data_IF_295074439183
#
_entry.id   IF_295074439183
#
_cell.length_a   1.000
_cell.length_b   1.000
_cell.length_c   1.000
_cell.angle_alpha   90.00
_cell.angle_beta   90.00
_cell.angle_gamma   90.00
#
_symmetry.space_group_name_H-M   'P 1'
#
loop_
_entity.id
_entity.type
_entity.pdbx_description
1 polymer ?
#
# COMPACT_ATOMS: atom_id res chain seq x y z
N UNK A 1 3.74 -12.96 -2.78
CA UNK A 1 4.20 -12.60 -2.05
C UNK A 1 4.28 -14.16 -1.10
N UNK A 2 5.50 -13.90 -0.60
CA UNK A 2 6.16 -15.08 0.23
C UNK A 2 5.85 -14.76 1.50
N UNK A 3 5.30 -15.78 2.40
CA UNK A 3 4.65 -15.65 3.76
C UNK A 3 5.69 -15.19 4.76
N UNK A 4 5.07 -13.95 5.74
CA UNK A 4 6.21 -13.31 5.87
C UNK A 4 6.41 -14.20 7.56
N UNK A 5 7.70 -13.55 7.60
CA UNK A 5 8.55 -14.02 9.13
C UNK A 5 8.15 -13.46 10.35
N UNK A 6 8.53 -14.21 11.02
CA UNK A 6 7.58 -13.44 12.87
C UNK A 6 8.07 -11.78 13.27
N UNK A 7 9.04 -11.93 12.72
CA UNK A 7 10.02 -10.69 13.01
C UNK A 7 9.10 -9.24 11.86
N UNK A 8 9.65 -9.80 11.08
CA UNK A 8 8.55 -9.07 9.97
C UNK A 8 7.06 -8.88 10.01
N UNK A 9 6.27 -9.71 9.89
CA UNK A 9 5.07 -9.52 10.63
C UNK A 9 4.59 -8.76 11.68
N UNK A 10 5.51 -8.75 13.05
CA UNK A 10 5.20 -7.99 14.10
C UNK A 10 5.64 -6.43 13.35
N UNK A 11 7.05 -6.25 13.01
CA UNK A 11 6.68 -4.73 12.51
C UNK A 11 6.15 -4.07 11.50
N UNK A 12 5.82 -4.82 10.23
CA UNK A 12 4.26 -4.46 9.90
C UNK A 12 2.87 -4.57 10.64
N UNK A 13 3.27 -5.25 11.37
CA UNK A 13 1.60 -4.81 12.52
C UNK A 13 1.80 -3.43 13.13
N UNK A 14 2.66 -3.47 13.79
CA UNK A 14 3.12 -1.86 14.15
C UNK A 14 3.01 -0.66 12.91
N UNK A 15 3.43 -0.94 11.94
CA UNK A 15 3.57 0.35 10.81
C UNK A 15 1.73 0.42 10.51
N UNK A 16 1.03 -0.43 10.62
CA UNK A 16 -0.08 -0.85 10.31
C UNK A 16 -0.85 0.18 11.17
N UNK A 17 -0.79 -0.22 12.63
CA UNK A 17 -1.22 0.34 13.72
C UNK A 17 -1.15 2.25 13.78
N UNK A 18 -0.03 2.13 13.48
CA UNK A 18 0.21 3.73 13.53
C UNK A 18 -0.47 4.52 12.63
N UNK A 19 -0.42 3.81 11.14
CA UNK A 19 -1.08 4.69 10.25
C UNK A 19 -2.31 4.66 10.28
N UNK A 20 -3.20 3.65 10.71
CA UNK A 20 -4.65 2.87 11.21
C UNK A 20 -5.13 4.59 12.14
N UNK A 21 -3.95 4.53 13.44
CA UNK A 21 -4.15 5.56 14.82
C UNK A 21 -4.37 7.47 13.77
N UNK A 22 -3.37 7.82 13.34
CA UNK A 22 -3.29 8.84 12.91
C UNK A 22 -4.18 8.86 11.39
N UNK A 23 -4.87 7.50 10.90
CA UNK A 23 -6.31 7.88 9.98
C UNK A 23 -7.15 8.35 10.45
N UNK A 24 -7.67 7.79 11.50
CA UNK A 24 -8.80 7.38 12.56
C UNK A 24 -8.86 8.83 13.05
N UNK A 25 -7.57 9.58 13.18
CA UNK A 25 -7.23 10.76 13.93
C UNK A 25 -8.16 11.75 13.48
N UNK A 26 -7.75 11.68 11.99
CA UNK A 26 -7.54 13.08 10.77
C UNK A 26 -8.64 12.63 9.72
N UNK A 27 -8.85 11.09 9.81
CA UNK A 27 -9.91 11.22 9.01
C UNK A 27 -10.10 11.39 7.31
N UNK A 28 -8.85 11.56 7.06
CA UNK A 28 -8.66 11.76 5.34
C UNK A 28 -9.04 10.47 4.27
N UNK A 29 -8.94 9.49 4.70
CA UNK A 29 -8.14 8.67 3.64
C UNK A 29 -8.69 7.44 4.46
N UNK A 30 -8.58 6.46 3.47
CA UNK A 30 -8.29 5.10 4.02
C UNK A 30 -7.40 3.90 4.14
N UNK A 31 -7.37 3.33 5.07
CA UNK A 31 -5.53 2.14 4.91
C UNK A 31 -6.49 1.22 4.93
N UNK A 32 -5.27 0.05 4.09
CA UNK A 32 -5.08 -1.27 3.78
C UNK A 32 -4.39 -1.92 3.85
N UNK A 33 -4.50 -3.39 4.09
CA UNK A 33 -3.30 -3.99 4.89
C UNK A 33 -2.52 -4.56 3.53
N UNK A 34 -1.39 -5.70 3.86
CA UNK A 34 -0.24 -6.30 2.73
C UNK A 34 -1.28 -7.22 1.86
N UNK A 35 -2.34 -7.60 2.39
CA UNK A 35 -3.08 -8.60 1.35
C UNK A 35 -3.93 -7.89 0.25
N UNK A 36 -4.05 -6.47 0.30
CA UNK A 36 -4.79 -5.58 -0.39
C UNK A 36 -4.04 -5.58 -1.77
N UNK A 37 -4.44 -5.81 -2.99
CA UNK A 37 -3.96 -5.75 -4.52
C UNK A 37 -4.83 -4.41 -5.14
N UNK A 38 -3.55 -3.87 -5.45
CA UNK A 38 -3.77 -2.48 -6.36
C UNK A 38 -3.54 -2.77 -8.03
N UNK A 39 -4.22 -2.43 -8.69
CA UNK A 39 -4.08 -2.38 -9.87
C UNK A 39 -3.55 -1.04 -10.61
N UNK A 40 -2.06 -0.66 -10.55
CA UNK A 40 -2.01 1.06 -10.02
C UNK A 40 -1.91 0.96 -12.19
N UNK A 41 -2.83 2.31 -12.02
CA UNK A 41 -2.46 3.01 -13.20
C UNK A 41 -1.47 2.93 -14.39
N UNK A 42 -1.08 2.90 -15.60
CA UNK A 42 0.08 2.09 -16.44
C UNK A 42 1.07 1.01 -16.18
N UNK A 43 0.70 0.56 -14.82
CA UNK A 43 1.56 -0.52 -13.93
C UNK A 43 1.02 -1.96 -14.04
N UNK A 44 1.72 -2.48 -12.67
CA UNK A 44 1.40 -3.28 -12.77
C UNK A 44 0.21 -3.81 -11.44
N UNK A 45 0.01 -5.03 -11.33
CA UNK A 45 -1.07 -5.44 -9.63
C UNK A 45 0.34 -5.64 -8.78
N UNK A 46 -0.28 -4.94 -7.71
CA UNK A 46 0.93 -4.38 -6.54
C UNK A 46 0.25 -4.81 -4.88
N UNK A 47 0.82 -5.29 -4.05
CA UNK A 47 0.18 -4.94 -2.88
C UNK A 47 1.39 -4.95 -1.79
N UNK A 48 1.78 -3.42 -1.23
CA UNK A 48 2.33 -2.54 -0.55
C UNK A 48 1.70 -3.24 1.17
N UNK A 49 2.84 -3.49 1.88
CA UNK A 49 2.74 -4.08 3.25
C UNK A 49 1.90 -2.59 3.58
N UNK A 50 1.51 -1.53 3.84
CA UNK A 50 1.11 -0.88 4.21
C UNK A 50 0.64 0.27 3.16
N UNK A 51 -0.86 0.51 2.69
CA UNK A 51 -1.23 1.32 2.03
C UNK A 51 -2.09 2.64 2.74
N UNK A 52 -2.16 3.37 2.15
CA UNK A 52 -3.22 4.10 2.15
C UNK A 52 -3.91 5.31 1.09
N UNK A 53 -4.82 5.75 1.12
CA UNK A 53 -5.39 6.45 -0.28
C UNK A 53 -6.26 7.38 0.75
N UNK A 54 -6.33 8.67 -0.71
CA UNK A 54 -7.20 9.50 0.19
C UNK A 54 -8.51 9.52 0.39
N UNK A 55 -9.47 10.18 1.04
CA UNK A 55 -11.05 9.61 0.83
C UNK A 55 -11.50 10.08 -0.43
N UNK A 56 -11.18 11.30 -0.91
CA UNK A 56 -11.60 11.76 -2.50
C UNK A 56 -11.49 10.80 -3.44
N UNK A 57 -10.33 10.25 -3.64
CA UNK A 57 -9.67 9.00 -4.35
C UNK A 57 -10.73 7.77 -4.31
N UNK A 58 -10.64 7.63 -3.12
CA UNK A 58 -11.40 6.33 -3.06
C UNK A 58 -12.77 6.16 -3.37
N UNK A 59 -13.60 7.12 -2.77
CA UNK A 59 -14.67 7.61 -3.17
C UNK A 59 -15.57 7.98 -4.27
N UNK A 60 -14.23 8.70 -4.93
CA UNK A 60 -14.58 8.36 -6.84
C UNK A 60 -14.65 7.03 -7.23
N UNK A 61 -14.37 6.14 -6.97
CA UNK A 61 -14.41 4.85 -7.24
C UNK A 61 -16.03 4.19 -7.07
N UNK A 62 -16.20 3.32 -8.36
CA UNK A 62 -17.28 3.04 -8.29
C UNK A 62 -17.56 1.64 -7.15
N UNK A 63 -18.44 1.15 -6.54
CA UNK A 63 -18.82 0.19 -5.54
C UNK A 63 -17.76 -1.33 -6.32
N UNK A 64 -18.00 -1.84 -7.69
CA UNK A 64 -17.77 -2.78 -8.08
C UNK A 64 -16.00 -3.01 -8.02
N UNK A 65 -15.27 -1.77 -8.07
CA UNK A 65 -13.95 -1.07 -8.25
C UNK A 65 -13.28 -1.68 -6.50
N UNK A 66 -14.57 -0.85 -5.76
CA UNK A 66 -14.12 -0.88 -4.21
C UNK A 66 -14.02 -2.66 -3.76
N UNK A 67 -14.55 -3.45 -4.17
CA UNK A 67 -14.76 -4.65 -3.98
C UNK A 67 -13.73 -5.76 -4.50
N UNK A 68 -13.30 -5.21 -5.74
CA UNK A 68 -12.30 -5.71 -6.56
C UNK A 68 -10.97 -5.81 -6.26
N UNK A 69 -10.10 -5.77 -6.91
CA UNK A 69 -8.82 -4.79 -6.90
C UNK A 69 -8.74 -3.75 -7.46
N UNK A 70 -8.65 -2.59 -6.34
CA UNK A 70 -9.21 -1.00 -6.99
C UNK A 70 -8.01 -0.67 -8.08
N UNK A 71 -8.47 -0.34 -9.22
CA UNK A 71 -7.69 0.05 -10.55
C UNK A 71 -6.74 1.84 -9.79
N UNK A 72 -6.68 1.78 -8.95
CA UNK A 72 -5.81 3.25 -8.20
C UNK A 72 -4.70 2.91 -7.92
N UNK A 73 -3.66 3.91 -7.85
CA UNK A 73 -2.16 4.17 -7.16
C UNK A 73 -2.76 4.12 -5.71
N UNK A 74 -2.06 3.91 -4.91
CA UNK A 74 -2.24 4.86 -3.39
C UNK A 74 -1.62 5.94 -2.97
N UNK A 75 -2.09 6.93 -2.42
CA UNK A 75 -1.57 8.14 -2.11
C UNK A 75 -0.28 7.63 -0.90
N UNK A 76 -0.47 7.02 -0.07
CA UNK A 76 1.00 6.45 0.63
C UNK A 76 1.34 5.04 0.59
N UNK A 77 2.47 4.06 0.53
CA UNK A 77 2.75 3.21 1.06
C UNK A 77 3.92 3.30 1.96
N UNK A 78 3.96 1.97 2.23
CA UNK A 78 5.44 1.25 3.30
C UNK A 78 5.74 -0.11 2.58
N UNK A 79 6.96 0.02 2.01
CA UNK A 79 7.40 -1.73 2.19
C UNK A 79 8.82 -1.73 2.68
N UNK A 80 8.06 -2.88 3.88
CA UNK A 80 8.96 -3.18 4.60
C UNK A 80 9.97 -4.29 3.82
N UNK A 81 11.54 -3.75 4.03
CA UNK A 81 12.59 -5.06 2.98
C UNK A 81 12.67 -6.02 4.42
N UNK A 82 12.71 -7.35 4.14
CA UNK A 82 12.96 -7.92 4.72
C UNK A 82 14.90 -8.50 4.65
N UNK A 83 15.09 -9.10 5.51
CA UNK A 83 16.60 -9.81 5.47
C UNK A 83 17.23 -10.32 4.16
N UNK A 84 16.17 -11.42 3.78
CA UNK A 84 16.12 -11.69 2.35
C UNK A 84 15.82 -10.87 1.35
N UNK A 85 15.53 -9.78 1.13
CA UNK A 85 15.03 -9.09 0.18
C UNK A 85 16.32 -8.32 -0.52
N UNK A 86 16.11 -8.67 -1.75
CA UNK A 86 17.70 -7.78 -2.54
C UNK A 86 16.67 -6.25 -2.60
N UNK A 87 18.21 -5.46 -1.89
CA UNK A 87 17.44 -4.14 -2.51
C UNK A 87 17.03 -3.29 -3.69
N UNK A 88 17.83 -3.84 -4.70
CA UNK A 88 17.32 -3.52 -6.33
C UNK A 88 15.89 -3.67 -7.23
N UNK A 89 15.74 -4.52 -6.59
CA UNK A 89 14.33 -5.03 -7.10
C UNK A 89 13.03 -4.41 -5.92
N UNK A 90 13.48 -4.16 -4.83
CA UNK A 90 12.38 -3.38 -4.05
C UNK A 90 12.38 -1.55 -4.42
N UNK A 91 13.25 -1.03 -4.80
CA UNK A 91 14.03 0.06 -5.34
C UNK A 91 13.07 -0.57 -6.76
N UNK A 92 13.18 -0.67 -7.45
CA UNK A 92 12.29 -0.91 -9.07
C UNK A 92 10.73 -1.24 -8.85
N UNK A 93 10.28 -1.29 -7.62
CA UNK A 93 9.26 -1.09 -7.05
C UNK A 93 8.54 -0.19 -6.91
N UNK A 94 9.48 0.63 -5.66
CA UNK A 94 9.19 1.69 -5.68
C UNK A 94 8.76 2.82 -6.31
N UNK A 95 10.02 2.52 -7.59
CA UNK A 95 9.84 3.28 -8.43
C UNK A 95 8.94 3.36 -9.90
N UNK A 96 8.21 2.09 -9.82
CA UNK A 96 6.47 1.88 -10.27
C UNK A 96 5.29 2.68 -9.58
N UNK A 97 5.50 2.72 -7.94
CA UNK A 97 4.81 3.38 -7.24
C UNK A 97 4.93 4.90 -7.94
N UNK A 98 5.52 5.54 -7.83
CA UNK A 98 5.63 6.77 -8.02
C UNK A 98 5.61 7.18 -9.64
N UNK A 99 5.67 6.54 -10.33
CA UNK A 99 5.34 6.86 -11.67
C UNK A 99 3.96 6.49 -11.98
N UNK A 100 3.45 5.67 -11.23
CA UNK A 100 2.17 5.57 -11.02
C UNK A 100 0.95 6.53 -10.35
N UNK A 101 2.09 7.41 -9.93
CA UNK A 101 1.34 8.57 -9.32
C UNK A 101 1.05 8.43 -7.71
N UNK A 102 2.16 7.58 -7.17
CA UNK A 102 2.32 7.74 -5.64
C UNK A 102 2.78 8.98 -5.10
N UNK A 103 2.45 9.53 -4.17
CA UNK A 103 2.76 10.87 -3.88
C UNK A 103 3.84 10.61 -2.54
N UNK A 104 4.18 9.75 -1.69
CA UNK A 104 5.34 9.04 -0.60
C UNK A 104 5.53 7.74 -0.44
N UNK A 105 6.39 7.55 -0.11
CA UNK A 105 6.88 6.05 0.01
C UNK A 105 7.81 5.71 0.20
#
# INVERSE_FOLDING_TARGET
>A
MSPLGGESGNQEANLIADVIIWNRKTQLGFLFSSSTIFNLPNGGSRSPDVSWVRREKWEALTPDERKKFPPICPDFVIELRSPSDRLKPLQEKMKEYLDCGLRLG
#
